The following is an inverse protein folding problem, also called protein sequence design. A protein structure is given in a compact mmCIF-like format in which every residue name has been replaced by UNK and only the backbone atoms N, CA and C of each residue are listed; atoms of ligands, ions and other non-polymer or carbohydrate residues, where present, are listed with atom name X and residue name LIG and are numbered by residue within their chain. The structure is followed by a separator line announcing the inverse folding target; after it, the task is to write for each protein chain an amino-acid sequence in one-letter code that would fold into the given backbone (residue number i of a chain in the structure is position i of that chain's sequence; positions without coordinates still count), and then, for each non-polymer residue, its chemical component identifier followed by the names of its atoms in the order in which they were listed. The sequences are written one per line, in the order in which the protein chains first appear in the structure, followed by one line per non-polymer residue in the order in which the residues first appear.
data_IF_971843089910
#
_entry.id   IF_971843089910
#
_cell.length_a   1.000
_cell.length_b   1.000
_cell.length_c   1.000
_cell.angle_alpha   90.00
_cell.angle_beta   90.00
_cell.angle_gamma   90.00
#
_symmetry.space_group_name_H-M   'P 1'
#
loop_
_entity.id
_entity.type
_entity.pdbx_description
1 polymer ?
#
# COMPACT_ATOMS: atom_id res chain seq x y z
N UNK A 1 0.35 13.66 -6.68
CA UNK A 1 -0.32 13.82 -7.92
C UNK A 1 1.06 13.30 -8.62
N UNK A 2 0.81 13.62 -9.94
CA UNK A 2 1.95 13.08 -10.57
C UNK A 2 2.78 14.24 -10.48
N UNK A 3 4.37 13.81 -10.87
CA UNK A 3 5.50 15.05 -11.14
C UNK A 3 5.15 15.81 -11.91
N UNK A 4 4.31 15.89 -12.79
CA UNK A 4 4.28 17.13 -14.10
C UNK A 4 2.69 17.96 -13.17
N UNK A 5 1.88 17.42 -12.18
CA UNK A 5 0.54 17.77 -12.00
C UNK A 5 0.72 19.42 -11.18
N UNK A 6 -0.10 20.06 -11.79
CA UNK A 6 -0.24 21.29 -11.60
C UNK A 6 -1.08 21.72 -9.89
N UNK A 7 -0.86 22.94 -9.31
CA UNK A 7 -1.39 22.73 -7.75
C UNK A 7 -2.79 22.60 -7.62
N UNK A 8 -3.50 22.91 -8.30
CA UNK A 8 -5.00 22.14 -8.90
C UNK A 8 -5.71 20.84 -9.24
N UNK A 9 -4.57 19.80 -9.46
CA UNK A 9 -4.72 18.50 -10.43
C UNK A 9 -5.33 17.74 -9.02
N UNK A 10 -5.82 16.67 -9.65
CA UNK A 10 -6.69 16.04 -8.43
C UNK A 10 -5.50 14.53 -8.17
N UNK A 11 -5.21 14.31 -7.29
CA UNK A 11 -4.52 13.07 -6.60
C UNK A 11 -5.12 11.65 -7.50
N UNK A 12 -3.75 10.96 -7.02
CA UNK A 12 -4.49 9.34 -7.31
C UNK A 12 -4.86 9.33 -6.38
N UNK A 13 -6.24 8.40 -5.62
CA UNK A 13 -6.41 8.19 -5.17
C UNK A 13 -5.41 6.44 -4.61
N UNK A 14 -4.87 5.48 -5.55
CA UNK A 14 -3.57 4.93 -5.25
C UNK A 14 -2.04 5.11 -5.51
N UNK A 15 -1.86 6.67 -5.43
CA UNK A 15 -0.69 6.79 -4.93
C UNK A 15 -0.81 7.32 -3.66
N UNK A 16 -0.17 6.21 -2.74
CA UNK A 16 -0.86 5.98 -1.10
C UNK A 16 0.53 7.14 -0.46
N UNK A 17 0.02 7.95 0.35
CA UNK A 17 0.74 8.20 1.61
C UNK A 17 1.72 9.41 0.87
N UNK A 18 0.92 10.93 0.97
CA UNK A 18 1.75 11.78 0.72
C UNK A 18 3.02 12.42 1.82
N UNK A 19 2.97 13.58 1.85
CA UNK A 19 3.94 14.20 2.78
C UNK A 19 3.19 14.33 4.06
N UNK A 20 2.26 13.79 4.30
CA UNK A 20 1.35 14.08 5.61
C UNK A 20 1.66 13.06 6.49
N UNK A 21 2.41 11.40 6.27
CA UNK A 21 2.75 10.61 7.08
C UNK A 21 2.85 9.79 6.31
N UNK A 22 2.69 9.18 5.20
CA UNK A 22 2.95 7.98 4.38
C UNK A 22 1.77 6.93 4.56
N UNK A 23 1.89 6.18 4.51
CA UNK A 23 0.78 4.82 4.71
C UNK A 23 -0.05 4.56 5.96
N UNK A 24 0.73 5.38 7.22
CA UNK A 24 0.00 5.43 8.06
C UNK A 24 -0.94 6.25 8.71
N UNK A 25 -0.46 7.38 7.91
CA UNK A 25 -1.50 9.08 8.20
C UNK A 25 -2.66 8.76 7.12
N UNK A 26 -3.66 9.67 7.72
CA UNK A 26 -4.98 10.20 7.07
C UNK A 26 -4.79 11.21 6.43
N UNK A 27 -5.43 11.24 5.42
CA UNK A 27 -5.77 12.63 4.47
C UNK A 27 -6.38 13.59 5.22
N UNK A 28 -5.95 14.95 5.40
CA UNK A 28 -6.21 16.36 6.62
C UNK A 28 -7.35 16.74 5.78
N UNK A 29 -7.82 16.58 4.66
CA UNK A 29 -9.08 16.44 4.44
C UNK A 29 -10.38 15.48 4.99
N UNK A 30 -9.88 14.85 5.12
CA UNK A 30 -10.71 13.34 5.89
C UNK A 30 -11.25 13.35 7.52
N UNK A 31 -9.99 13.88 7.69
CA UNK A 31 -10.20 14.27 9.54
C UNK A 31 -8.71 13.05 9.86
N UNK A 32 -8.82 12.89 10.95
CA UNK A 32 -7.97 12.31 12.14
C UNK A 32 -8.31 10.88 12.37
N UNK A 33 -6.75 10.36 12.62
CA UNK A 33 -7.02 8.92 12.97
C UNK A 33 -8.29 8.54 14.16
N UNK A 34 -8.64 9.57 15.25
CA UNK A 34 -10.16 9.36 16.11
C UNK A 34 -11.11 9.34 15.37
N UNK A 35 -11.28 10.01 14.42
CA UNK A 35 -12.53 10.06 13.12
C UNK A 35 -12.34 8.72 12.51
N UNK A 36 -10.93 8.23 12.54
CA UNK A 36 -10.91 6.84 11.54
C UNK A 36 -11.43 5.71 12.53
N UNK A 37 -10.94 6.23 13.64
CA UNK A 37 -11.27 5.02 14.47
C UNK A 37 -12.84 5.16 15.35
N UNK A 38 -13.45 6.36 14.68
CA UNK A 38 -15.52 6.46 15.33
C UNK A 38 -15.77 5.72 13.86
N UNK A 39 -15.68 6.07 12.94
CA UNK A 39 -16.18 5.38 11.90
C UNK A 39 -15.84 3.64 11.84
N UNK A 40 -14.63 2.96 11.94
CA UNK A 40 -14.67 1.69 12.76
C UNK A 40 -15.94 1.09 13.54
N UNK A 41 -15.95 1.98 14.76
CA UNK A 41 -16.56 1.42 15.41
C UNK A 41 -18.05 1.47 14.86
N UNK A 42 -18.46 2.67 14.23
CA UNK A 42 -19.92 2.83 13.97
C UNK A 42 -20.13 1.68 12.98
N UNK A 43 -19.73 1.23 11.90
CA UNK A 43 -19.65 0.50 10.76
C UNK A 43 -20.13 -1.09 11.72
N UNK A 44 -18.82 -1.14 12.97
CA UNK A 44 -19.01 -2.66 13.71
C UNK A 44 -20.54 -2.08 14.67
N UNK A 45 -21.03 -1.36 14.58
CA UNK A 45 -22.82 -1.22 15.53
C UNK A 45 -23.77 -1.52 14.58
N UNK A 46 -23.08 -1.28 13.29
CA UNK A 46 -24.39 -1.84 12.20
C UNK A 46 -24.14 -2.96 11.76
N UNK A 47 -23.05 -3.25 12.46
CA UNK A 47 -22.97 -5.44 12.09
C UNK A 47 -21.87 -5.30 10.73
N UNK A 48 -21.36 -4.07 10.03
CA UNK A 48 -20.66 -3.84 9.14
C UNK A 48 -19.13 -3.52 9.05
N UNK A 49 -18.47 -4.66 8.31
CA UNK A 49 -16.44 -4.41 8.73
C UNK A 49 -16.29 -3.79 7.79
N UNK A 50 -15.23 -2.80 7.48
CA UNK A 50 -14.73 -1.75 7.54
C UNK A 50 -13.23 -2.92 6.00
N UNK A 51 -13.15 -2.65 5.09
CA UNK A 51 -12.37 -3.28 4.10
C UNK A 51 -11.74 -2.26 3.69
N UNK A 52 -10.28 -2.21 4.35
CA UNK A 52 -9.27 -1.24 3.64
C UNK A 52 -8.90 -1.35 2.64
N UNK A 53 -8.67 -0.35 1.57
CA UNK A 53 -7.33 -0.88 0.26
C UNK A 53 -5.94 -0.88 0.89
N UNK A 54 -5.47 -2.32 0.38
CA UNK A 54 -3.75 -1.82 0.59
C UNK A 54 -2.72 -1.62 -0.86
N UNK A 55 -2.67 -0.89 -1.20
CA UNK A 55 -2.10 -0.41 -2.22
C UNK A 55 -0.52 -0.03 -1.80
N UNK A 56 0.58 -1.04 -2.43
CA UNK A 56 2.14 -0.86 -1.72
C UNK A 56 2.68 0.24 -2.65
N UNK A 57 2.15 0.61 -3.62
CA UNK A 57 3.12 1.89 -4.65
C UNK A 57 2.79 3.25 -3.82
N UNK A 58 3.50 4.11 -3.88
CA UNK A 58 3.78 5.75 -3.08
C UNK A 58 3.27 6.69 -4.38
N UNK A 59 2.94 7.56 -2.89
CA UNK A 59 3.25 8.59 -4.11
C UNK A 59 4.54 9.68 -4.06
N UNK A 60 4.62 10.45 -5.32
CA UNK A 60 5.96 10.81 -5.28
C UNK A 60 6.31 11.93 -4.03
N UNK A 61 5.76 11.93 -2.81
CA UNK A 61 5.93 12.92 -2.13
C UNK A 61 6.43 11.86 -0.82
N UNK A 62 5.96 11.01 -0.79
CA UNK A 62 6.27 9.90 0.21
C UNK A 62 7.62 10.25 0.88
N UNK A 63 6.92 10.13 2.55
CA UNK A 63 8.46 10.09 3.36
C UNK A 63 9.22 9.02 3.29
N UNK A 64 9.02 8.05 3.04
CA UNK A 64 10.30 6.89 2.57
C UNK A 64 10.62 7.41 1.38
N UNK A 65 10.60 8.45 0.45
CA UNK A 65 11.73 8.29 -0.37
C UNK A 65 12.94 9.36 -0.39
N UNK A 66 12.53 9.80 1.11
CA UNK A 66 13.63 10.84 1.75
C UNK A 66 14.27 10.05 2.52
N UNK A 67 13.57 9.11 3.74
CA UNK A 67 14.26 8.30 4.81
C UNK A 67 15.02 6.98 4.04
N UNK A 68 14.71 6.30 3.29
CA UNK A 68 14.60 5.19 2.17
C UNK A 68 15.08 5.37 0.75
N UNK A 69 15.57 6.24 0.82
CA UNK A 69 16.57 6.04 -0.87
C UNK A 69 16.38 4.74 -1.63
N UNK A 70 17.16 4.04 -0.83
CA UNK A 70 17.73 2.54 -1.37
C UNK A 70 16.24 1.90 -1.57
N UNK A 71 15.07 1.98 -1.40
CA UNK A 71 13.82 1.31 -1.51
C UNK A 71 13.03 1.66 -2.68
N UNK A 72 14.07 2.20 -3.49
CA UNK A 72 13.13 2.86 -5.01
C UNK A 72 14.25 2.76 -5.81
N UNK A 73 13.85 2.58 -7.20
CA UNK A 73 14.29 3.55 -8.24
C UNK A 73 14.82 4.25 -8.99
N UNK A 74 15.88 4.78 -8.51
CA UNK A 74 16.57 5.81 -9.66
C UNK A 74 17.18 6.04 -10.99
N UNK A 75 16.64 6.81 -11.68
CA UNK A 75 17.38 7.03 -13.35
C UNK A 75 18.66 7.57 -13.05
N UNK A 76 19.59 7.28 -14.32
CA UNK A 76 20.47 8.03 -14.07
C UNK A 76 21.02 9.29 -13.95
N UNK A 77 19.61 9.74 -14.17
CA UNK A 77 19.49 11.77 -13.97
C UNK A 77 19.23 11.91 -12.98
N UNK A 78 19.55 11.14 -11.73
CA UNK A 78 18.51 10.95 -10.51
C UNK A 78 17.61 11.69 -10.12
N UNK A 79 16.49 11.25 -10.90
CA UNK A 79 14.61 11.15 -11.06
C UNK A 79 14.47 10.13 -10.60
N UNK A 80 13.46 9.95 -9.70
CA UNK A 80 13.03 8.95 -9.76
C UNK A 80 12.46 8.32 -10.63
N UNK A 81 12.00 6.89 -10.16
CA UNK A 81 11.09 6.15 -11.48
C UNK A 81 10.48 5.75 -11.14
N UNK A 82 9.25 6.12 -12.13
CA UNK A 82 7.35 5.90 -11.70
C UNK A 82 7.28 4.47 -12.32
N UNK A 83 5.95 3.97 -11.75
CA UNK A 83 5.77 2.86 -12.58
C UNK A 83 5.10 2.71 -14.11
N UNK A 84 5.62 2.04 -14.84
CA UNK A 84 4.99 2.06 -16.30
C UNK A 84 4.62 0.97 -16.29
N UNK A 85 3.66 1.04 -17.74
CA UNK A 85 3.46 -0.47 -18.39
C UNK A 85 2.73 -0.02 -19.87
N UNK A 86 4.06 -0.16 -20.72
CA UNK A 86 3.80 0.47 -21.65
C UNK A 86 2.58 0.08 -22.57
N UNK A 87 2.18 1.06 -23.27
CA UNK A 87 2.28 2.89 -23.61
C UNK A 87 1.85 3.45 -22.30
N UNK A 88 1.36 2.42 -21.49
CA UNK A 88 1.30 3.82 -19.94
C UNK A 88 2.12 4.17 -19.00
N UNK A 89 2.19 5.00 -18.91
CA UNK A 89 2.52 5.77 -17.82
C UNK A 89 2.12 6.05 -16.42
N UNK A 90 2.52 5.77 -15.12
CA UNK A 90 1.50 6.30 -13.84
C UNK A 90 2.70 7.20 -13.20
N UNK A 91 2.69 8.43 -13.92
CA UNK A 91 3.60 9.27 -13.02
C UNK A 91 3.50 9.71 -11.78
N UNK A 92 2.33 9.43 -11.17
CA UNK A 92 1.66 9.59 -9.51
C UNK A 92 2.12 8.39 -8.96
N UNK A 93 2.76 7.04 -9.34
CA UNK A 93 3.04 6.11 -8.67
C UNK A 93 4.56 5.92 -8.84
N UNK A 94 5.37 5.53 -7.81
CA UNK A 94 6.34 5.27 -7.44
C UNK A 94 6.63 4.19 -6.67
N UNK A 95 6.94 2.57 -7.02
CA UNK A 95 7.33 1.24 -6.99
C UNK A 95 8.33 1.57 -5.32
N UNK A 96 8.08 0.77 -5.14
CA UNK A 96 8.64 -0.36 -4.26
C UNK A 96 9.68 -1.36 -4.63
N UNK A 97 11.31 -1.41 -4.16
CA UNK A 97 12.01 -2.63 -4.46
C UNK A 97 11.51 -3.63 -3.44
N UNK A 98 11.27 -4.93 -3.86
CA UNK A 98 11.10 -6.08 -2.72
C UNK A 98 12.78 -6.66 -1.96
N UNK A 99 13.82 -6.43 -2.98
CA UNK A 99 14.94 -6.98 -2.84
C UNK A 99 15.77 -6.25 -2.64
N UNK A 100 17.26 -6.89 -2.60
CA UNK A 100 18.85 -5.75 -2.77
C UNK A 100 18.82 -5.24 -1.62
N UNK A 101 19.20 -4.07 -1.42
CA UNK A 101 19.54 -2.81 -0.68
C UNK A 101 18.31 -2.51 0.31
N UNK A 102 16.77 -3.07 -0.17
CA UNK A 102 15.67 -2.20 0.90
C UNK A 102 15.09 -4.21 1.30
N UNK A 103 15.51 -4.95 1.08
CA UNK A 103 15.58 -6.13 2.07
C UNK A 103 15.90 -6.37 3.01
N UNK A 104 15.49 -7.12 4.31
CA UNK A 104 14.40 -7.53 4.57
C UNK A 104 13.13 -6.21 5.09
N UNK A 105 13.77 -5.24 4.89
CA UNK A 105 13.45 -3.41 5.81
C UNK A 105 12.19 -3.45 5.04
N UNK A 106 11.93 -3.24 3.85
CA UNK A 106 10.58 -2.76 3.11
C UNK A 106 9.55 -4.09 3.60
N UNK A 107 9.99 -5.26 3.46
CA UNK A 107 8.89 -6.50 3.94
C UNK A 107 8.08 -5.89 5.55
N UNK A 108 9.22 -5.20 6.29
CA UNK A 108 8.83 -5.11 8.07
C UNK A 108 8.20 -3.88 7.78
N UNK A 109 8.39 -3.27 7.21
CA UNK A 109 7.77 -1.79 6.83
C UNK A 109 6.31 -2.24 6.78
N UNK A 110 5.98 -2.83 5.49
CA UNK A 110 4.79 -2.99 4.64
C UNK A 110 3.88 -3.80 5.37
N UNK A 111 4.35 -5.07 6.42
CA UNK A 111 3.90 -5.92 7.30
C UNK A 111 3.14 -4.55 8.46
N UNK A 112 4.43 -3.72 8.62
CA UNK A 112 3.81 -3.22 10.38
C UNK A 112 2.89 -2.23 9.33
N UNK A 113 3.08 -1.51 8.19
CA UNK A 113 1.46 -0.81 7.97
C UNK A 113 0.29 -1.73 8.48
N UNK A 114 0.41 -2.67 7.38
CA UNK A 114 -1.08 -3.84 7.89
C UNK A 114 -1.77 -4.28 9.64
N UNK A 115 -0.12 -3.96 10.33
CA UNK A 115 -0.45 -4.18 11.85
C UNK A 115 -1.23 -2.95 12.08
N UNK A 116 -0.33 -2.08 11.71
CA UNK A 116 -1.24 -0.55 12.05
C UNK A 116 -2.79 -0.22 12.24
N UNK A 117 -2.98 -0.50 11.04
CA UNK A 117 -4.52 -0.39 10.27
C UNK A 117 -5.36 -1.78 11.38
N UNK A 118 -4.70 -2.70 11.76
CA UNK A 118 -5.08 -4.05 12.50
C UNK A 118 -5.68 -3.60 13.82
N UNK A 119 -4.75 -2.34 14.89
CA UNK A 119 -4.71 -1.79 16.06
C UNK A 119 -6.10 -0.82 15.88
N UNK A 120 -6.14 -0.24 14.62
CA UNK A 120 -7.24 0.52 14.51
C UNK A 120 -8.62 0.35 14.24
N UNK A 121 -8.72 -1.17 14.00
CA UNK A 121 -10.11 -2.23 14.11
C UNK A 121 -10.53 -2.48 12.89
N UNK A 122 -9.42 -2.41 11.78
CA UNK A 122 -9.85 -2.86 10.15
C UNK A 122 -9.57 -4.57 10.45
N UNK A 123 -9.88 -5.26 10.20
CA UNK A 123 -9.89 -6.50 9.51
C UNK A 123 -10.04 -7.29 8.72
N UNK A 124 -9.84 -6.20 7.37
CA UNK A 124 -10.20 -6.62 5.98
C UNK A 124 -9.25 -5.62 5.03
N UNK A 125 -8.39 -6.67 4.49
CA UNK A 125 -8.15 -5.87 3.48
C UNK A 125 -7.94 -6.28 2.13
N UNK A 126 -8.48 -5.26 1.24
CA UNK A 126 -8.51 -5.68 -0.39
C UNK A 126 -7.08 -5.06 -1.04
N UNK A 127 -6.19 -6.01 -1.20
CA UNK A 127 -4.94 -5.74 -1.67
C UNK A 127 -5.29 -5.54 -3.56
N UNK A 128 -4.59 -4.49 -4.05
CA UNK A 128 -3.92 -3.75 -4.97
C UNK A 128 -3.65 -4.57 -6.02
N UNK A 129 -3.57 -4.89 -6.79
CA UNK A 129 -2.30 -5.70 -7.48
C UNK A 129 -1.89 -6.62 -7.14
N UNK A 130 -1.94 -7.49 -6.25
CA UNK A 130 -0.94 -8.14 -5.74
C UNK A 130 -0.21 -9.25 -6.45
N UNK A 131 -0.32 -9.50 -7.75
CA UNK A 131 0.27 -9.79 -9.09
C UNK A 131 1.61 -9.33 -9.48
N UNK A 132 1.93 -7.74 -9.22
CA UNK A 132 2.47 -7.08 -9.48
C UNK A 132 3.68 -7.54 -8.22
N UNK A 133 3.20 -7.82 -7.04
CA UNK A 133 4.64 -7.78 -5.97
C UNK A 133 5.13 -9.28 -6.08
N UNK A 134 6.10 -9.58 -5.37
CA UNK A 134 6.63 -11.31 -5.14
C UNK A 134 5.92 -11.96 -4.14
N UNK A 135 5.14 -13.52 -4.65
CA UNK A 135 4.63 -14.05 -3.97
C UNK A 135 5.32 -14.35 -2.41
N UNK A 136 6.44 -14.82 -2.35
CA UNK A 136 7.80 -15.19 -0.77
C UNK A 136 7.01 -13.65 -0.51
N UNK A 137 6.88 -12.29 -1.05
CA UNK A 137 6.55 -11.54 0.18
C UNK A 137 5.28 -11.96 0.58
N UNK A 138 4.08 -11.85 -0.05
CA UNK A 138 2.63 -11.98 0.13
C UNK A 138 2.68 -13.83 1.33
N UNK A 139 3.24 -14.23 1.05
CA UNK A 139 3.17 -16.06 1.72
C UNK A 139 3.75 -16.01 3.33
N UNK A 140 4.93 -14.46 3.38
CA UNK A 140 5.59 -14.51 4.66
C UNK A 140 4.41 -13.39 5.26
N UNK A 141 4.29 -12.38 4.36
CA UNK A 141 3.32 -11.43 5.10
C UNK A 141 2.06 -11.45 5.75
N UNK A 142 1.40 -12.53 5.08
CA UNK A 142 -0.07 -12.92 5.16
C UNK A 142 0.23 -13.61 6.88
N UNK A 143 1.71 -14.67 6.70
CA UNK A 143 1.43 -15.96 7.95
C UNK A 143 1.15 -14.64 8.68
N UNK A 144 2.81 -13.62 8.66
CA UNK A 144 3.24 -13.00 9.71
C UNK A 144 2.27 -12.24 10.86
N UNK A 145 1.02 -12.37 9.92
CA UNK A 145 -0.09 -11.41 10.52
C UNK A 145 -1.18 -12.51 10.82
N UNK A 146 -1.24 -13.26 10.46
CA UNK A 146 -2.63 -14.30 10.86
C UNK A 146 -1.63 -15.26 11.56
N UNK A 147 -0.67 -14.88 12.37
CA UNK A 147 -0.26 -16.16 13.66
C UNK A 147 -0.97 -15.13 14.49
N UNK A 148 -1.12 -14.15 14.46
CA UNK A 148 -1.10 -12.50 15.60
C UNK A 148 -2.49 -12.75 15.60
N UNK A 149 -3.15 -12.71 14.01
CA UNK A 149 -4.59 -12.12 14.08
C UNK A 149 -5.30 -13.26 13.23
N UNK A 150 -5.63 -14.02 13.50
CA UNK A 150 -6.25 -15.38 12.86
C UNK A 150 -7.38 -15.14 11.78
N UNK A 151 -7.64 -13.86 12.20
CA UNK A 151 -9.46 -13.39 11.83
C UNK A 151 -9.17 -12.47 10.38
N UNK A 152 -8.19 -11.79 10.37
CA UNK A 152 -7.67 -10.97 9.28
C UNK A 152 -7.85 -11.68 7.73
N UNK A 153 -8.71 -11.57 6.98
CA UNK A 153 -8.62 -11.81 5.52
C UNK A 153 -7.91 -10.67 4.76
N UNK A 154 -7.49 -11.35 3.83
CA UNK A 154 -6.90 -10.27 2.50
C UNK A 154 -7.99 -10.91 1.38
N UNK A 155 -7.91 -9.60 0.73
CA UNK A 155 -9.22 -9.46 -0.59
C UNK A 155 -7.94 -9.47 -1.98
N UNK A 156 -7.84 -10.53 -2.79
CA UNK A 156 -6.89 -10.17 -3.92
C UNK A 156 -7.55 -9.43 -5.26
N UNK A 157 -7.35 -8.28 -5.88
CA UNK A 157 -7.62 -8.08 -6.74
C UNK A 157 -6.55 -8.07 -7.59
N UNK A 158 -6.62 -9.30 -8.47
CA UNK A 158 -5.32 -9.73 -9.49
C UNK A 158 -6.32 -9.61 -10.61
N UNK A 159 -5.67 -9.35 -11.58
CA UNK A 159 -5.68 -9.53 -13.49
C UNK A 159 -4.45 -10.10 -14.04
N UNK A 160 -4.34 -11.25 -13.68
CA UNK A 160 -3.19 -12.35 -14.36
C UNK A 160 -3.43 -13.62 -15.02
N UNK A 161 -2.72 -14.17 -15.64
CA UNK A 161 -2.98 -15.37 -16.04
C UNK A 161 -3.57 -16.72 -14.62
N UNK A 162 -4.76 -17.52 -15.27
CA UNK A 162 -5.25 -18.46 -13.84
C UNK A 162 -4.50 -18.79 -12.94
N UNK A 163 -3.12 -19.69 -13.64
CA UNK A 163 -1.66 -19.97 -13.15
C UNK A 163 -1.09 -19.17 -11.84
N UNK A 164 -1.43 -18.27 -11.81
CA UNK A 164 -0.60 -16.92 -11.35
C UNK A 164 -1.88 -16.34 -10.19
N UNK A 165 -3.11 -16.52 -10.63
CA UNK A 165 -4.68 -16.57 -9.53
C UNK A 165 -4.54 -17.54 -8.39
N UNK A 166 -4.60 -18.66 -9.21
CA UNK A 166 -4.79 -19.94 -8.44
C UNK A 166 -3.51 -20.33 -7.07
N UNK A 167 -2.44 -19.53 -7.42
CA UNK A 167 -1.40 -19.54 -6.60
C UNK A 167 -1.55 -18.21 -5.31
N UNK A 168 -2.06 -16.87 -5.77
CA UNK A 168 -2.82 -16.08 -4.90
C UNK A 168 -3.66 -16.40 -4.04
N UNK A 169 -4.55 -17.16 -4.72
CA UNK A 169 -6.04 -17.79 -3.38
C UNK A 169 -5.90 -18.82 -2.65
N UNK A 170 -4.37 -19.24 -2.19
CA UNK A 170 -3.87 -20.55 -1.52
C UNK A 170 -3.61 -19.89 -0.72
#
# INVERSE_FOLDING_TARGET
NSLTAGPSDPGSPYAIGGKEGGHTAIHPELGTLEDFKRLVRAAHAHGLEVALDFAIQCSPDHPWIKEHPEWFDWRPDGTIKFAENPPKKYEDIVNLHFYREAYPAVWHALRDVVLFWIEQGVKIFRVDNPHTKPLPFWEWMIREVQDRYPDVIFLSEAFTKPKMMQQLGK
#
